data_IF_603156349417
#
_entry.id   IF_603156349417
#
_cell.length_a   1.000
_cell.length_b   1.000
_cell.length_c   1.000
_cell.angle_alpha   90.00
_cell.angle_beta   90.00
_cell.angle_gamma   90.00
#
_symmetry.space_group_name_H-M   'P 1'
#
loop_
_entity.id
_entity.type
_entity.pdbx_description
1 polymer ?
#
# COMPACT_ATOMS: atom_id res chain seq x y z
N UNK A 1 20.54 53.62 15.12
CA UNK A 1 20.16 52.77 14.06
C UNK A 1 20.69 51.25 14.53
N UNK A 2 18.99 50.87 14.82
CA UNK A 2 18.89 49.71 15.59
C UNK A 2 18.91 48.39 14.37
N UNK A 3 19.81 47.55 14.90
CA UNK A 3 20.03 45.96 13.72
C UNK A 3 18.41 45.53 13.93
N UNK A 4 18.14 44.62 13.06
CA UNK A 4 17.34 44.02 13.40
C UNK A 4 17.54 42.89 14.08
N UNK A 5 16.30 42.76 14.95
CA UNK A 5 16.57 41.49 15.45
C UNK A 5 16.00 40.29 14.86
N UNK A 6 17.64 39.34 14.54
CA UNK A 6 16.92 38.35 13.78
C UNK A 6 16.19 37.47 14.80
N UNK A 7 14.69 37.47 13.92
CA UNK A 7 14.28 36.07 14.26
C UNK A 7 14.90 34.98 13.99
N UNK A 8 14.71 34.10 15.08
CA UNK A 8 14.88 32.81 15.58
C UNK A 8 14.38 32.01 14.40
N UNK A 9 14.68 31.18 13.64
CA UNK A 9 14.04 30.70 12.23
C UNK A 9 14.58 29.44 12.81
N UNK A 10 13.06 28.77 12.95
CA UNK A 10 13.05 27.93 13.34
C UNK A 10 13.45 26.78 12.39
N UNK A 11 14.25 25.70 12.79
CA UNK A 11 14.78 24.36 11.53
C UNK A 11 13.54 24.26 11.03
N UNK A 12 13.48 24.12 10.08
CA UNK A 12 12.30 22.96 9.26
C UNK A 12 12.62 22.03 9.04
N UNK A 13 11.93 20.89 9.57
CA UNK A 13 11.30 19.50 10.10
C UNK A 13 11.21 18.24 9.18
N UNK A 14 10.44 19.08 7.91
CA UNK A 14 10.70 18.48 6.27
C UNK A 14 11.84 18.46 5.61
N UNK A 15 12.52 18.11 4.92
CA UNK A 15 13.99 17.89 4.25
C UNK A 15 13.71 17.46 2.87
N UNK A 16 13.83 18.35 2.20
CA UNK A 16 14.07 17.77 0.46
C UNK A 16 15.45 18.11 0.18
N UNK A 17 16.08 17.39 -0.59
CA UNK A 17 17.27 17.62 -1.24
C UNK A 17 17.49 17.38 -3.34
N UNK A 18 18.45 17.59 -3.48
CA UNK A 18 18.92 17.82 -4.73
C UNK A 18 19.59 16.36 -4.79
N UNK A 19 19.08 15.26 -5.18
CA UNK A 19 19.70 14.30 -5.73
C UNK A 19 19.79 13.53 -7.30
N UNK A 20 20.85 13.15 -7.41
CA UNK A 20 21.51 12.48 -8.71
C UNK A 20 20.65 11.11 -9.19
N UNK A 21 19.93 11.12 -10.09
CA UNK A 21 19.24 10.31 -10.62
C UNK A 21 19.52 9.61 -11.89
N UNK A 22 19.29 8.46 -11.80
CA UNK A 22 19.46 8.09 -13.55
C UNK A 22 17.88 7.36 -14.21
N UNK A 23 17.62 8.05 -15.55
CA UNK A 23 16.37 7.75 -15.95
C UNK A 23 16.05 6.10 -16.40
N UNK A 24 15.36 5.46 -15.17
CA UNK A 24 15.25 3.40 -16.31
C UNK A 24 14.85 3.70 -17.64
N UNK A 25 14.50 4.60 -18.51
CA UNK A 25 13.93 4.52 -19.69
C UNK A 25 15.44 4.91 -20.90
N UNK A 26 16.03 5.97 -20.37
CA UNK A 26 17.26 6.53 -21.27
C UNK A 26 18.46 6.14 -21.03
N UNK A 27 18.45 6.14 -19.40
CA UNK A 27 19.94 5.51 -19.05
C UNK A 27 20.89 7.19 -18.41
N UNK A 28 20.19 8.44 -19.02
CA UNK A 28 20.98 9.82 -19.13
C UNK A 28 20.76 10.17 -17.05
N UNK A 29 21.67 11.13 -16.56
CA UNK A 29 21.37 11.42 -15.62
C UNK A 29 20.62 12.62 -15.60
N UNK A 30 19.92 12.82 -14.23
CA UNK A 30 19.52 13.88 -14.10
C UNK A 30 19.23 14.41 -12.75
N UNK A 31 19.29 15.84 -12.14
CA UNK A 31 19.25 16.18 -11.05
C UNK A 31 17.89 16.58 -10.55
N UNK A 32 16.99 15.94 -9.58
CA UNK A 32 15.43 16.20 -9.19
C UNK A 32 15.63 16.39 -7.53
N UNK A 33 14.52 17.21 -6.90
CA UNK A 33 14.14 17.73 -5.57
C UNK A 33 13.55 16.66 -5.35
N UNK A 34 13.81 15.72 -4.20
CA UNK A 34 13.26 14.72 -3.38
C UNK A 34 13.09 15.29 -1.72
N UNK A 35 12.06 14.75 -1.61
CA UNK A 35 11.57 14.66 0.18
C UNK A 35 12.17 13.87 0.68
N UNK A 36 13.08 13.84 1.74
CA UNK A 36 13.87 12.98 2.51
C UNK A 36 12.68 13.16 3.95
N UNK A 37 12.25 13.84 4.42
CA UNK A 37 12.21 13.96 5.52
C UNK A 37 10.76 14.40 5.69
N UNK A 38 9.08 14.32 6.04
CA UNK A 38 8.41 15.15 6.22
C UNK A 38 7.62 14.91 7.40
N UNK A 39 7.35 16.06 8.19
CA UNK A 39 6.21 16.20 9.19
C UNK A 39 5.12 16.62 8.92
N UNK A 40 4.56 15.90 8.92
CA UNK A 40 2.94 15.67 9.07
C UNK A 40 2.48 16.91 9.46
N UNK A 41 3.02 17.83 10.60
CA UNK A 41 2.24 18.74 11.48
C UNK A 41 2.58 20.19 10.58
N UNK A 42 3.77 19.75 10.29
CA UNK A 42 4.51 21.25 9.59
C UNK A 42 4.14 21.28 7.94
N UNK A 43 4.17 20.22 7.36
CA UNK A 43 3.75 20.04 5.83
C UNK A 43 2.51 18.89 5.65
N UNK A 44 1.54 19.39 5.88
CA UNK A 44 0.30 18.58 5.54
C UNK A 44 -0.15 18.19 4.27
N UNK A 45 0.29 19.78 3.49
CA UNK A 45 0.18 19.51 1.82
C UNK A 45 1.03 18.34 1.52
N UNK A 46 2.18 18.07 1.38
CA UNK A 46 2.75 16.93 1.44
C UNK A 46 2.61 15.95 1.41
N UNK A 47 1.77 15.75 2.45
CA UNK A 47 0.61 14.19 3.29
C UNK A 47 -0.18 14.37 1.70
N UNK A 48 -1.01 14.80 1.62
CA UNK A 48 -2.12 15.45 0.49
C UNK A 48 -1.27 14.89 -0.48
N UNK A 49 -0.16 15.49 -1.26
CA UNK A 49 0.59 14.93 -2.31
C UNK A 49 1.05 13.62 -2.50
N UNK A 50 1.27 12.80 -1.16
CA UNK A 50 1.69 11.34 -0.95
C UNK A 50 0.42 10.60 -1.17
N UNK A 51 -0.63 10.66 -0.41
CA UNK A 51 -1.56 9.88 -0.57
C UNK A 51 -2.34 10.08 -2.18
N UNK A 52 -2.28 10.97 -2.47
CA UNK A 52 -2.80 11.27 -3.79
C UNK A 52 -1.27 10.60 -4.98
N UNK A 53 -0.69 9.69 -4.19
CA UNK A 53 0.27 9.02 -5.01
C UNK A 53 1.67 10.06 -6.12
N UNK A 54 1.53 11.43 -5.91
CA UNK A 54 2.39 12.54 -6.41
C UNK A 54 3.69 13.06 -5.98
N UNK A 55 3.69 12.11 -4.71
CA UNK A 55 5.11 12.61 -3.88
C UNK A 55 6.23 12.09 -4.65
N UNK A 56 7.15 12.61 -4.93
CA UNK A 56 8.76 11.93 -5.16
C UNK A 56 8.50 11.64 -6.92
N UNK A 57 7.26 12.46 -7.62
CA UNK A 57 7.24 11.92 -8.47
C UNK A 57 7.90 12.69 -9.76
N UNK A 58 8.68 11.93 -10.80
CA UNK A 58 9.60 12.86 -11.33
C UNK A 58 9.13 12.43 -12.83
N UNK A 59 9.42 13.48 -13.67
CA UNK A 59 9.22 13.48 -15.66
C UNK A 59 10.82 13.58 -16.34
N UNK A 60 11.58 12.98 -16.66
CA UNK A 60 12.59 12.68 -17.17
C UNK A 60 12.89 13.69 -18.43
N UNK A 61 14.16 14.60 -18.28
CA UNK A 61 13.82 16.29 -19.19
C UNK A 61 14.38 15.72 -20.57
N UNK A 62 14.60 14.36 -20.62
CA UNK A 62 15.60 13.87 -21.68
C UNK A 62 14.42 12.89 -22.72
N UNK A 63 13.46 12.55 -21.99
CA UNK A 63 12.75 11.49 -23.02
C UNK A 63 11.22 11.81 -22.68
N UNK A 64 10.60 12.44 -21.38
CA UNK A 64 9.25 12.44 -20.82
C UNK A 64 8.67 11.52 -19.92
N UNK A 65 9.54 10.02 -19.90
CA UNK A 65 9.30 9.81 -18.86
C UNK A 65 8.78 10.14 -17.62
N UNK A 66 7.84 9.41 -16.54
CA UNK A 66 6.97 9.78 -16.07
C UNK A 66 7.87 8.58 -14.85
N UNK A 67 7.75 8.67 -13.46
CA UNK A 67 7.63 7.39 -12.65
C UNK A 67 8.52 7.98 -11.15
N UNK A 68 8.14 7.69 -9.70
CA UNK A 68 8.89 7.80 -8.65
C UNK A 68 9.84 7.61 -8.59
N UNK A 69 10.24 8.35 -7.87
CA UNK A 69 11.63 8.45 -7.08
C UNK A 69 11.91 7.23 -5.75
N UNK A 70 12.55 5.98 -5.96
CA UNK A 70 12.18 5.45 -4.43
C UNK A 70 13.86 5.59 -4.12
N UNK A 71 13.61 7.00 -3.31
CA UNK A 71 14.79 7.03 -2.06
C UNK A 71 14.23 6.76 -0.81
N UNK A 72 15.07 6.39 -0.06
CA UNK A 72 14.14 6.60 1.65
C UNK A 72 14.22 7.53 2.15
N UNK A 73 12.55 7.64 2.81
CA UNK A 73 11.88 8.86 3.44
C UNK A 73 11.41 8.20 4.88
N UNK A 74 11.20 9.08 5.56
CA UNK A 74 11.01 9.48 6.99
C UNK A 74 9.58 10.29 7.04
N UNK A 75 8.63 9.81 7.82
CA UNK A 75 7.63 10.10 7.90
C UNK A 75 7.56 10.54 9.30
N UNK A 76 6.68 11.68 9.48
CA UNK A 76 6.76 12.10 11.05
C UNK A 76 5.43 12.45 11.57
N UNK A 77 4.68 11.76 12.50
CA UNK A 77 3.48 11.93 12.98
C UNK A 77 3.01 12.01 14.07
N UNK A 78 3.54 13.31 15.09
CA UNK A 78 3.33 14.01 16.44
C UNK A 78 2.01 13.74 17.38
N UNK A 79 1.07 13.32 16.39
CA UNK A 79 -0.17 13.16 16.94
C UNK A 79 -0.75 11.88 17.31
N UNK A 80 -0.39 10.91 16.55
CA UNK A 80 -0.30 9.70 16.36
C UNK A 80 1.49 9.29 16.83
N UNK A 81 2.24 9.85 17.87
CA UNK A 81 3.40 9.21 17.96
C UNK A 81 4.41 8.55 17.11
N UNK A 82 4.42 8.47 16.31
CA UNK A 82 4.90 7.63 15.23
C UNK A 82 5.72 8.13 13.90
N UNK A 83 7.02 7.21 13.71
CA UNK A 83 7.54 7.47 12.49
C UNK A 83 7.66 5.98 11.37
N UNK A 84 7.27 6.72 10.42
CA UNK A 84 7.02 5.52 9.32
C UNK A 84 8.39 5.55 8.10
N UNK A 85 9.22 4.48 7.91
CA UNK A 85 10.51 5.39 6.93
C UNK A 85 10.41 4.11 5.45
N UNK A 86 9.66 4.89 4.61
CA UNK A 86 9.47 4.59 3.08
C UNK A 86 10.72 4.01 3.30
N UNK A 87 11.17 2.71 3.04
CA UNK A 87 12.93 1.83 2.18
C UNK A 87 12.57 1.22 0.96
N UNK A 88 13.64 1.61 -0.35
CA UNK A 88 13.40 1.33 -1.25
C UNK A 88 13.97 -0.32 -1.27
N UNK A 89 13.54 -1.26 -2.21
CA UNK A 89 13.23 -2.16 -2.23
C UNK A 89 14.97 -3.12 -2.77
N UNK A 90 15.61 -1.51 -3.20
CA UNK A 90 16.91 -2.02 -3.61
C UNK A 90 18.49 -2.06 -2.31
N UNK A 91 17.61 -1.85 -1.37
CA UNK A 91 18.34 -1.45 -0.10
C UNK A 91 17.78 -2.98 0.59
N UNK A 92 19.17 -3.83 0.50
CA UNK A 92 18.75 -5.26 0.95
C UNK A 92 19.55 -5.75 2.07
N UNK A 93 20.64 -4.74 2.38
CA UNK A 93 21.47 -5.10 3.67
C UNK A 93 20.87 -4.12 5.00
N UNK A 94 20.33 -5.07 5.88
CA UNK A 94 19.95 -4.68 6.99
C UNK A 94 20.71 -3.57 8.08
N UNK A 95 21.86 -3.62 7.78
CA UNK A 95 23.29 -2.08 8.80
C UNK A 95 22.76 -1.20 7.72
N UNK A 96 22.97 -1.46 5.93
CA UNK A 96 22.52 -0.25 5.80
C UNK A 96 21.34 1.08 5.68
N UNK A 97 20.23 -0.51 5.74
CA UNK A 97 18.87 0.20 6.03
C UNK A 97 19.03 1.35 7.35
N UNK A 98 19.26 0.23 8.72
CA UNK A 98 19.69 1.20 10.25
C UNK A 98 20.72 2.50 9.93
N UNK A 99 21.33 2.47 9.15
CA UNK A 99 22.21 3.88 8.83
C UNK A 99 21.39 4.80 7.61
N UNK A 100 20.74 4.38 7.05
CA UNK A 100 19.58 5.41 6.50
C UNK A 100 18.90 5.90 7.33
N UNK A 101 18.18 5.13 7.85
CA UNK A 101 17.33 5.66 9.08
C UNK A 101 17.77 6.19 10.28
N UNK A 102 19.19 5.93 10.95
CA UNK A 102 19.26 6.60 11.19
C UNK A 102 20.00 8.77 11.02
N UNK A 103 20.30 8.79 10.10
CA UNK A 103 20.48 9.90 9.47
C UNK A 103 19.60 10.24 9.37
N UNK A 104 18.47 9.96 8.95
CA UNK A 104 16.67 10.74 8.86
C UNK A 104 16.27 11.30 10.12
N UNK A 105 16.33 10.18 10.81
CA UNK A 105 15.91 10.41 12.28
C UNK A 105 16.88 10.84 12.91
N UNK A 106 18.15 11.32 12.70
CA UNK A 106 18.87 12.24 13.83
C UNK A 106 18.63 13.78 13.16
N UNK A 107 18.65 13.95 11.82
CA UNK A 107 18.15 14.97 10.98
C UNK A 107 16.47 15.34 11.62
N UNK A 108 15.83 14.81 11.75
CA UNK A 108 14.47 14.99 12.38
C UNK A 108 14.81 15.28 13.78
N UNK A 109 15.40 14.56 14.71
CA UNK A 109 15.84 15.41 15.98
C UNK A 109 16.51 16.15 16.64
N UNK A 110 17.34 17.17 15.00
CA UNK A 110 17.80 18.02 15.59
C UNK A 110 16.68 18.85 15.60
N UNK A 111 15.81 19.04 14.38
CA UNK A 111 14.89 20.01 13.91
C UNK A 111 13.74 20.47 15.38
N UNK A 112 13.47 19.13 15.82
CA UNK A 112 12.52 18.88 17.02
C UNK A 112 13.15 19.61 18.20
N UNK A 113 12.67 20.63 18.84
CA UNK A 113 12.43 21.22 20.18
C UNK A 113 12.74 20.42 20.90
N UNK A 114 13.28 20.31 22.17
CA UNK A 114 13.43 19.19 23.33
C UNK A 114 12.50 18.68 23.80
N UNK A 115 11.38 19.92 24.35
CA UNK A 115 10.08 19.39 24.64
C UNK A 115 9.15 18.30 23.95
N UNK A 116 9.65 18.40 22.62
CA UNK A 116 9.03 17.39 21.46
C UNK A 116 9.69 16.28 21.41
N UNK A 117 10.80 16.08 21.59
CA UNK A 117 11.57 14.90 21.88
C UNK A 117 10.96 13.89 22.72
N UNK A 118 10.03 12.91 22.33
CA UNK A 118 9.34 11.54 23.24
C UNK A 118 9.87 10.77 23.00
N UNK A 119 10.06 9.75 23.56
CA UNK A 119 10.55 8.23 23.77
C UNK A 119 9.34 7.57 22.39
N UNK A 120 8.73 7.62 21.71
CA UNK A 120 8.53 6.99 20.12
C UNK A 120 9.33 6.91 19.01
N UNK A 121 10.11 8.41 18.93
CA UNK A 121 11.33 8.64 18.44
C UNK A 121 11.90 7.70 18.58
N UNK A 122 12.35 6.72 19.33
CA UNK A 122 13.26 5.86 18.96
C UNK A 122 12.88 4.54 18.43
N UNK A 123 11.69 4.41 17.80
CA UNK A 123 10.79 3.36 17.24
C UNK A 123 10.90 3.80 15.98
N UNK A 124 11.39 3.01 15.13
CA UNK A 124 10.99 3.48 13.71
C UNK A 124 10.38 2.26 13.27
N UNK A 125 9.28 2.42 12.47
CA UNK A 125 8.70 1.35 11.40
C UNK A 125 9.37 1.38 10.06
N UNK A 126 9.37 0.35 9.35
CA UNK A 126 9.90 0.31 7.95
C UNK A 126 9.10 -0.13 6.93
N UNK A 127 8.84 0.41 5.93
CA UNK A 127 7.38 0.22 4.98
C UNK A 127 7.98 0.06 3.57
N UNK A 128 7.78 -0.72 2.75
CA UNK A 128 8.70 -1.26 1.42
C UNK A 128 8.19 0.31 0.34
N UNK A 129 8.95 0.84 0.32
CA UNK A 129 8.87 1.85 -0.60
C UNK A 129 7.54 2.78 -0.61
N UNK A 130 7.66 4.01 -0.87
CA UNK A 130 6.68 5.42 -1.05
C UNK A 130 5.17 4.44 -1.11
N UNK A 131 4.56 3.35 -1.84
CA UNK A 131 3.44 2.95 -1.96
C UNK A 131 2.94 2.06 -0.88
N UNK A 132 4.05 1.43 -0.06
CA UNK A 132 3.77 1.13 1.41
C UNK A 132 3.39 1.43 1.91
N UNK A 133 4.07 3.04 2.18
CA UNK A 133 4.22 4.40 3.23
C UNK A 133 2.27 4.88 2.85
N UNK A 134 1.59 4.48 1.81
CA UNK A 134 0.64 5.41 1.52
C UNK A 134 0.01 4.36 1.72
N UNK A 135 0.06 3.53 1.16
CA UNK A 135 -1.06 2.28 1.80
C UNK A 135 -1.25 2.38 3.11
N UNK A 136 -0.41 2.35 4.02
CA UNK A 136 -0.70 2.64 5.34
C UNK A 136 -0.57 3.91 6.19
N UNK A 137 -0.91 4.39 5.66
CA UNK A 137 -1.35 6.14 5.81
C UNK A 137 -3.11 6.15 5.73
N UNK A 138 -3.29 5.29 4.22
CA UNK A 138 -4.75 5.15 3.81
C UNK A 138 -5.35 4.39 5.06
N UNK A 139 -4.51 3.18 5.14
CA UNK A 139 -5.72 2.07 6.13
C UNK A 139 -5.79 2.99 7.92
N UNK A 140 -4.84 3.81 7.75
CA UNK A 140 -4.85 4.93 9.40
C UNK A 140 -5.56 5.97 9.31
N UNK A 141 -6.22 6.44 7.81
CA UNK A 141 -7.16 7.81 7.38
C UNK A 141 -8.69 6.46 7.46
N UNK A 142 -8.75 5.96 7.01
CA UNK A 142 -10.09 4.14 7.11
C UNK A 142 -10.36 4.24 7.96
N UNK A 143 -8.98 4.10 9.08
CA UNK A 143 -9.62 3.87 10.69
C UNK A 143 -10.43 4.84 11.58
N UNK A 144 -9.91 6.39 11.25
CA UNK A 144 -9.36 7.45 11.66
C UNK A 144 -10.67 8.24 11.54
N UNK A 145 -11.15 8.77 10.35
CA UNK A 145 -12.23 9.42 9.56
C UNK A 145 -12.63 8.90 8.71
N UNK A 146 -14.13 9.17 8.60
CA UNK A 146 -14.84 8.71 7.65
C UNK A 146 -15.36 9.81 6.93
N UNK A 147 -15.05 10.84 6.30
CA UNK A 147 -15.12 11.86 5.76
C UNK A 147 -13.94 11.87 4.54
N UNK A 148 -12.71 11.52 5.31
CA UNK A 148 -11.66 11.39 4.52
C UNK A 148 -11.74 10.16 4.02
N UNK A 149 -11.80 9.06 4.20
CA UNK A 149 -12.39 8.17 3.45
C UNK A 149 -13.39 7.89 2.45
N UNK A 150 -14.52 8.67 2.83
CA UNK A 150 -15.74 8.97 1.68
C UNK A 150 -14.99 9.51 0.54
N UNK A 151 -14.08 10.86 1.09
CA UNK A 151 -13.04 10.99 -0.19
C UNK A 151 -12.31 10.22 -1.19
N UNK A 152 -11.56 9.52 -0.16
CA UNK A 152 -10.79 8.76 -1.13
C UNK A 152 -11.50 7.69 -1.83
N UNK A 153 -12.52 7.03 -1.35
CA UNK A 153 -13.53 6.06 -2.34
C UNK A 153 -14.36 6.84 -3.26
N UNK A 154 -14.11 8.16 -2.84
CA UNK A 154 -15.08 8.94 -4.34
C UNK A 154 -13.81 9.32 -5.43
N UNK A 155 -12.03 9.45 -5.12
CA UNK A 155 -11.49 9.80 -6.26
C UNK A 155 -11.05 8.11 -7.16
N UNK A 156 -11.54 6.76 -6.12
CA UNK A 156 -10.77 5.76 -6.51
C UNK A 156 -12.21 5.39 -7.46
N UNK A 157 -13.51 5.41 -7.05
CA UNK A 157 -14.47 4.97 -7.62
C UNK A 157 -14.10 6.10 -9.40
N UNK A 158 -13.77 7.06 -9.45
CA UNK A 158 -13.75 7.86 -10.03
C UNK A 158 -13.35 7.98 -11.26
N UNK A 159 -11.67 7.66 -11.20
CA UNK A 159 -10.37 6.33 -12.01
C UNK A 159 -11.14 5.56 -12.32
N UNK A 160 -11.93 4.48 -11.52
CA UNK A 160 -12.63 3.35 -12.22
C UNK A 160 -13.33 3.52 -13.41
N UNK A 161 -14.45 4.60 -13.27
CA UNK A 161 -15.20 4.99 -14.43
C UNK A 161 -14.98 5.44 -15.31
N UNK A 162 -13.48 5.97 -15.46
CA UNK A 162 -12.69 6.92 -16.47
C UNK A 162 -12.18 5.73 -17.01
N UNK A 163 -11.51 4.47 -16.18
CA UNK A 163 -10.58 3.90 -17.23
C UNK A 163 -11.44 3.34 -18.25
N UNK A 164 -10.09 3.15 -19.16
CA UNK A 164 -10.10 2.62 -21.09
C UNK A 164 -9.26 1.48 -21.38
N UNK A 165 -9.59 0.35 -21.40
CA UNK A 165 -8.71 -0.85 -21.49
C UNK A 165 -8.26 -1.70 -20.69
N UNK A 166 -8.18 -3.28 -20.15
CA UNK A 166 -7.71 -4.14 -19.81
C UNK A 166 -6.34 -3.45 -19.19
N UNK A 167 -5.48 -3.13 -19.48
CA UNK A 167 -4.03 -3.44 -18.98
C UNK A 167 -4.53 -1.83 -17.52
N UNK A 168 -4.77 -1.06 -18.17
CA UNK A 168 -5.21 0.31 -17.10
C UNK A 168 -6.41 0.05 -16.11
N UNK A 169 -7.24 -1.17 -15.92
CA UNK A 169 -8.10 -1.35 -15.43
C UNK A 169 -7.46 -2.51 -14.01
N UNK A 170 -6.53 -3.18 -14.74
CA UNK A 170 -5.57 -3.59 -13.93
C UNK A 170 -5.14 -2.55 -12.85
N UNK A 171 -4.52 -1.82 -13.27
CA UNK A 171 -3.58 -1.22 -12.40
C UNK A 171 -4.62 -0.33 -11.41
N UNK A 172 -5.57 0.08 -11.61
CA UNK A 172 -6.62 0.97 -10.81
C UNK A 172 -6.92 -0.01 -9.83
N UNK A 173 -7.34 -1.49 -10.00
CA UNK A 173 -7.74 -2.78 -9.22
C UNK A 173 -6.61 -2.58 -8.06
N UNK A 174 -5.23 -2.29 -8.78
CA UNK A 174 -4.05 -2.80 -7.94
C UNK A 174 -3.75 -1.57 -7.03
N UNK A 175 -4.06 -0.44 -6.93
CA UNK A 175 -3.54 0.54 -6.44
C UNK A 175 -5.17 1.15 -5.38
N UNK A 176 -6.02 0.81 -5.90
CA UNK A 176 -7.26 1.39 -5.23
C UNK A 176 -8.07 0.41 -4.42
N UNK A 177 -7.37 -1.12 -4.71
CA UNK A 177 -8.35 -2.42 -4.05
C UNK A 177 -8.99 -2.04 -2.63
N UNK A 178 -8.25 -1.51 -1.70
CA UNK A 178 -8.80 -1.48 -0.68
C UNK A 178 -9.92 -0.81 -0.11
N UNK A 179 -10.17 0.64 -0.93
CA UNK A 179 -11.05 0.97 -1.49
C UNK A 179 -12.14 1.12 -1.98
N UNK A 180 -11.88 0.18 -3.26
CA UNK A 180 -12.94 -0.36 -4.60
C UNK A 180 -13.50 -1.46 -3.95
N UNK A 181 -13.05 -2.06 -3.04
CA UNK A 181 -14.06 -3.37 -2.46
C UNK A 181 -14.57 -3.10 -1.35
N UNK A 182 -14.90 -2.09 -0.82
CA UNK A 182 -15.62 -1.47 0.42
C UNK A 182 -16.74 -1.42 0.16
N UNK A 183 -17.98 -1.60 1.20
CA UNK A 183 -18.88 -0.94 1.25
C UNK A 183 -19.51 0.33 0.97
N UNK A 184 -18.50 1.10 0.96
CA UNK A 184 -18.70 2.58 0.68
C UNK A 184 -18.18 2.42 -1.13
N UNK A 185 -17.33 2.19 -1.18
CA UNK A 185 -17.68 2.11 -3.08
C UNK A 185 -19.09 1.79 -3.38
N UNK A 186 -19.51 0.79 -2.99
CA UNK A 186 -21.02 0.09 -3.48
C UNK A 186 -21.99 1.12 -3.70
N UNK A 187 -21.97 1.57 -2.66
CA UNK A 187 -22.85 2.95 -2.22
C UNK A 187 -22.53 3.78 -3.37
N UNK A 188 -21.43 4.52 -3.19
CA UNK A 188 -20.93 5.45 -4.53
C UNK A 188 -21.49 5.32 -5.29
N UNK A 189 -20.99 3.91 -5.94
CA UNK A 189 -21.60 3.79 -7.40
C UNK A 189 -23.28 3.59 -7.51
N UNK A 190 -23.69 3.50 -6.62
CA UNK A 190 -25.08 3.23 -6.52
C UNK A 190 -25.86 4.68 -6.61
N UNK A 191 -25.21 5.86 -6.17
CA UNK A 191 -25.27 6.84 -6.01
C UNK A 191 -25.21 7.75 -7.29
N UNK A 192 -23.98 7.32 -8.09
CA UNK A 192 -23.86 7.81 -9.08
C UNK A 192 -24.55 7.28 -10.36
N UNK A 193 -24.81 6.66 -9.89
CA UNK A 193 -26.10 5.11 -11.32
C UNK A 193 -27.55 6.20 -10.72
N UNK A 194 -27.72 6.73 -9.83
CA UNK A 194 -29.17 7.14 -9.40
C UNK A 194 -28.97 8.75 -9.68
N UNK A 195 -27.65 9.23 -9.43
CA UNK A 195 -27.78 10.62 -10.07
C UNK A 195 -27.53 10.55 -11.79
N UNK A 196 -26.66 9.66 -12.04
CA UNK A 196 -27.10 9.70 -13.72
C UNK A 196 -28.42 9.66 -14.47
N UNK A 197 -29.00 8.89 -13.60
CA UNK A 197 -30.39 8.48 -14.14
C UNK A 197 -31.10 9.91 -14.03
N UNK A 198 -31.36 10.41 -12.69
CA UNK A 198 -31.87 11.74 -12.86
C UNK A 198 -31.07 12.99 -13.92
N UNK A 199 -30.25 13.07 -14.49
CA UNK A 199 -29.51 13.95 -15.08
C UNK A 199 -29.85 13.37 -16.77
N UNK A 200 -30.26 12.04 -16.87
CA UNK A 200 -30.37 11.52 -18.22
C UNK A 200 -29.10 10.83 -18.51
N UNK A 201 -27.87 10.93 -17.83
CA UNK A 201 -26.87 9.96 -18.83
C UNK A 201 -26.52 9.01 -18.61
N UNK A 202 -26.94 8.85 -20.04
CA UNK A 202 -27.14 7.23 -19.87
C UNK A 202 -25.93 6.29 -20.16
N UNK A 203 -25.00 6.96 -20.89
CA UNK A 203 -23.54 6.18 -20.07
C UNK A 203 -22.51 6.22 -18.91
N UNK A 204 -22.70 7.14 -17.94
CA UNK A 204 -22.18 7.09 -16.85
C UNK A 204 -22.85 6.04 -15.60
N UNK A 205 -24.61 6.36 -16.32
CA UNK A 205 -24.96 5.55 -15.41
C UNK A 205 -24.70 3.80 -15.75
N UNK A 206 -24.79 3.60 -17.58
CA UNK A 206 -24.12 2.22 -17.63
C UNK A 206 -22.71 1.95 -16.97
N UNK A 207 -22.01 2.73 -16.87
CA UNK A 207 -20.95 2.35 -16.18
C UNK A 207 -20.65 1.91 -15.00
N UNK A 208 -21.27 3.41 -14.28
CA UNK A 208 -21.48 3.45 -13.13
C UNK A 208 -21.82 1.64 -12.61
N UNK A 209 -23.01 1.07 -13.14
CA UNK A 209 -23.25 -0.19 -13.00
C UNK A 209 -22.66 -1.17 -13.32
N UNK A 210 -22.07 -1.69 -14.35
CA UNK A 210 -20.77 -2.38 -14.74
C UNK A 210 -20.14 -2.35 -13.69
N UNK A 211 -19.50 -1.22 -13.24
CA UNK A 211 -18.34 -1.18 -12.60
C UNK A 211 -18.74 -1.84 -10.76
N UNK A 212 -19.88 -1.75 -10.64
CA UNK A 212 -20.27 -2.12 -9.55
C UNK A 212 -20.63 -3.80 -9.25
N UNK A 213 -21.02 -4.21 -10.79
CA UNK A 213 -21.23 -5.23 -10.73
C UNK A 213 -19.96 -6.49 -11.00
N UNK A 214 -19.32 -5.64 -11.67
CA UNK A 214 -17.53 -6.22 -11.74
C UNK A 214 -16.99 -6.10 -10.11
N UNK A 215 -17.02 -5.25 -9.02
CA UNK A 215 -16.85 -5.34 -7.94
C UNK A 215 -17.37 -6.10 -7.23
N UNK A 216 -18.52 -6.64 -6.85
CA UNK A 216 -19.18 -7.24 -6.44
C UNK A 216 -19.18 -8.84 -6.32
N UNK A 217 -18.69 -8.82 -7.81
CA UNK A 217 -18.12 -10.40 -7.64
C UNK A 217 -16.66 -10.33 -7.33
N UNK A 218 -16.18 -9.94 -7.67
CA UNK A 218 -14.57 -9.96 -7.16
C UNK A 218 -15.01 -9.99 -5.49
N UNK A 219 -15.56 -9.14 -4.91
CA UNK A 219 -16.01 -9.16 -3.41
C UNK A 219 -16.71 -10.69 -3.12
N UNK A 220 -17.13 -11.57 -3.69
CA UNK A 220 -17.99 -12.70 -3.38
C UNK A 220 -16.88 -13.48 -3.61
N UNK A 221 -16.16 -13.68 -4.78
CA UNK A 221 -14.68 -14.40 -4.94
C UNK A 221 -13.99 -14.29 -3.54
N UNK A 222 -14.00 -13.08 -2.93
CA UNK A 222 -12.76 -13.00 -2.07
C UNK A 222 -13.43 -13.87 -0.75
N UNK A 223 -14.75 -13.39 -0.39
CA UNK A 223 -15.51 -13.74 0.76
C UNK A 223 -15.34 -15.35 0.79
N UNK A 224 -15.90 -15.90 -0.55
CA UNK A 224 -16.03 -17.36 -0.42
C UNK A 224 -15.24 -17.82 -0.20
N UNK A 225 -13.35 -17.31 -0.84
CA UNK A 225 -12.13 -18.21 -0.83
C UNK A 225 -11.82 -17.90 0.94
N UNK A 226 -11.99 -16.88 1.85
CA UNK A 226 -11.86 -16.73 3.33
C UNK A 226 -12.55 -17.70 3.79
N UNK A 227 -14.09 -17.94 3.61
CA UNK A 227 -15.02 -19.02 4.24
C UNK A 227 -14.21 -20.43 4.02
N UNK A 228 -13.91 -20.65 3.07
CA UNK A 228 -13.63 -22.14 2.60
C UNK A 228 -12.78 -22.44 3.23
N UNK A 229 -11.47 -21.45 3.46
CA UNK A 229 -10.30 -21.63 4.17
C UNK A 229 -10.66 -21.65 5.38
N UNK A 230 -11.11 -20.84 6.40
CA UNK A 230 -11.32 -20.85 7.67
C UNK A 230 -11.89 -21.72 7.68
N UNK A 231 -13.29 -22.55 7.44
CA UNK A 231 -13.61 -23.76 7.26
C UNK A 231 -12.18 -25.06 7.80
N UNK A 232 -11.75 -24.95 6.23
CA UNK A 232 -10.71 -25.74 5.88
C UNK A 232 -9.67 -25.95 7.35
N UNK A 233 -9.33 -24.70 7.86
CA UNK A 233 -8.36 -24.64 9.05
C UNK A 233 -8.92 -25.42 9.94
N UNK A 234 -10.02 -25.15 9.98
CA UNK A 234 -10.86 -25.52 11.68
C UNK A 234 -10.96 -27.18 11.35
N UNK A 235 -11.40 -27.48 10.54
CA UNK A 235 -11.43 -29.04 10.11
C UNK A 235 -10.11 -29.69 9.92
N UNK A 236 -8.96 -28.95 9.91
CA UNK A 236 -7.53 -29.20 9.76
C UNK A 236 -6.81 -29.10 11.55
N UNK A 237 -7.56 -29.15 12.56
CA UNK A 237 -6.99 -29.00 13.48
C UNK A 237 -6.89 -30.20 14.10
N UNK A 238 -5.86 -30.55 15.27
CA UNK A 238 -4.77 -29.34 16.03
C UNK A 238 -3.59 -29.07 14.50
N UNK A 239 -3.66 -27.82 14.57
CA UNK A 239 -2.16 -27.05 13.52
C UNK A 239 -1.07 -27.51 14.62
N UNK A 240 0.41 -27.39 14.40
CA UNK A 240 1.22 -27.53 15.02
C UNK A 240 2.08 -26.02 15.20
N UNK A 241 2.89 -25.68 15.95
CA UNK A 241 3.22 -24.40 16.26
C UNK A 241 3.93 -23.85 15.17
N UNK A 242 4.64 -24.40 14.10
CA UNK A 242 5.34 -23.95 12.46
C UNK A 242 4.07 -23.87 11.80
N UNK A 243 2.95 -24.39 11.63
CA UNK A 243 1.73 -24.05 10.61
C UNK A 243 0.96 -22.92 10.94
N UNK A 244 0.82 -22.59 12.40
CA UNK A 244 0.34 -21.85 12.92
C UNK A 244 1.27 -20.30 12.50
N UNK A 245 2.19 -20.46 12.97
CA UNK A 245 3.50 -19.51 12.39
C UNK A 245 2.98 -18.96 11.03
N UNK A 246 2.49 -19.49 10.12
CA UNK A 246 2.30 -19.52 8.91
C UNK A 246 0.90 -19.01 8.24
N UNK A 247 -0.21 -19.52 8.72
CA UNK A 247 -1.44 -18.88 8.75
C UNK A 247 -1.61 -17.27 8.56
N UNK A 248 -0.74 -16.52 9.25
CA UNK A 248 -0.99 -15.05 8.76
C UNK A 248 -0.64 -15.01 7.37
N UNK A 249 0.40 -15.38 6.76
CA UNK A 249 1.17 -15.43 5.33
C UNK A 249 0.09 -15.59 4.27
N UNK A 250 -0.43 -17.45 4.50
CA UNK A 250 -1.31 -17.82 3.90
C UNK A 250 -2.53 -16.52 3.83
N UNK A 251 -2.92 -16.56 4.94
CA UNK A 251 -4.43 -14.89 4.69
C UNK A 251 -3.74 -14.00 4.02
N UNK A 252 -2.54 -13.43 3.57
CA UNK A 252 -2.25 -12.45 3.17
C UNK A 252 -2.53 -13.34 1.76
N UNK A 253 -1.71 -14.27 1.16
CA UNK A 253 -1.69 -14.92 -0.68
C UNK A 253 -3.53 -15.13 -0.82
N UNK A 254 -4.63 -15.69 0.27
CA UNK A 254 -5.68 -15.34 -0.36
C UNK A 254 -6.57 -14.02 -0.41
N UNK A 255 -6.52 -13.45 0.38
CA UNK A 255 -6.67 -11.78 0.39
C UNK A 255 -5.90 -11.01 -1.30
N UNK A 256 -4.97 -11.72 -1.50
CA UNK A 256 -4.54 -11.05 -2.69
C UNK A 256 -5.04 -11.40 -4.58
N UNK A 257 -5.49 -10.42 -5.22
CA UNK A 257 -6.70 -10.55 -6.43
C UNK A 257 -5.76 -10.80 -7.11
N UNK A 258 -4.29 -10.10 -7.78
CA UNK A 258 -3.34 -10.57 -8.55
C UNK A 258 -2.39 -11.58 -8.52
N UNK A 259 -2.20 -12.75 -8.90
CA UNK A 259 -0.91 -13.46 -9.09
C UNK A 259 0.22 -12.64 -8.28
N UNK A 260 0.39 -11.84 -9.07
CA UNK A 260 1.93 -10.81 -8.62
C UNK A 260 1.89 -10.71 -6.83
N UNK A 261 0.71 -10.59 -6.52
CA UNK A 261 0.43 -10.06 -5.25
C UNK A 261 0.53 -11.67 -4.53
N UNK A 262 0.20 -12.74 -4.63
CA UNK A 262 0.65 -13.82 -4.40
C UNK A 262 2.13 -14.40 -4.33
N UNK A 263 2.60 -14.44 -5.24
CA UNK A 263 3.73 -14.11 -5.45
C UNK A 263 4.89 -13.35 -4.24
N UNK A 264 4.42 -11.86 -4.64
CA UNK A 264 4.99 -11.15 -3.92
C UNK A 264 5.01 -11.40 -2.05
N UNK A 265 3.55 -12.21 -1.33
CA UNK A 265 3.20 -12.73 -0.04
C UNK A 265 3.84 -13.76 0.06
N UNK A 266 4.07 -14.50 -1.08
CA UNK A 266 5.15 -15.83 -1.18
C UNK A 266 6.72 -15.77 -0.73
N UNK A 267 7.01 -14.80 -1.69
CA UNK A 267 8.56 -13.83 -1.22
C UNK A 267 8.75 -13.38 -0.16
N UNK A 268 7.94 -12.56 0.12
CA UNK A 268 7.82 -12.33 2.02
C UNK A 268 7.99 -13.36 3.18
N UNK A 269 7.51 -14.67 2.53
CA UNK A 269 7.88 -15.64 4.22
C UNK A 269 9.24 -15.79 4.25
N UNK A 270 9.66 -15.57 5.51
CA UNK A 270 10.96 -16.13 5.84
C UNK A 270 11.62 -17.70 5.46
N UNK A 271 12.51 -17.93 4.74
CA UNK A 271 13.05 -18.94 4.41
C UNK A 271 12.93 -20.55 5.13
N UNK A 272 13.04 -19.74 6.25
CA UNK A 272 12.78 -21.59 7.56
C UNK A 272 11.03 -21.43 7.78
N UNK A 273 10.14 -20.89 6.89
CA UNK A 273 9.07 -20.55 7.07
C UNK A 273 8.32 -21.82 6.22
N UNK A 274 9.03 -21.48 4.96
CA UNK A 274 8.32 -22.06 3.57
C UNK A 274 8.31 -23.89 3.73
N UNK A 275 9.17 -24.21 4.09
CA UNK A 275 8.44 -25.76 4.06
C UNK A 275 7.49 -26.06 4.82
N UNK A 276 7.14 -25.34 6.07
CA UNK A 276 5.97 -25.33 6.68
C UNK A 276 4.32 -24.88 6.14
N UNK A 277 4.83 -23.42 5.47
CA UNK A 277 4.09 -23.14 4.24
C UNK A 277 3.02 -24.18 3.36
N UNK A 278 4.36 -25.16 2.92
CA UNK A 278 4.06 -25.58 1.64
C UNK A 278 3.34 -26.93 1.89
N UNK A 279 3.38 -27.29 3.56
CA UNK A 279 3.40 -28.79 3.93
C UNK A 279 1.45 -28.12 4.06
N UNK A 280 1.55 -27.27 5.10
CA UNK A 280 0.28 -26.66 5.27
C UNK A 280 -0.88 -26.73 3.63
N UNK A 281 0.05 -25.96 2.63
CA UNK A 281 -0.77 -26.06 1.21
C UNK A 281 -1.53 -26.95 0.91
N UNK A 282 -0.71 -27.93 1.03
CA UNK A 282 -0.50 -29.69 0.35
C UNK A 282 -1.66 -30.09 1.23
N UNK A 283 -1.90 -30.08 2.81
CA UNK A 283 -2.97 -30.74 3.99
C UNK A 283 -4.00 -29.87 2.92
N UNK A 284 -4.20 -28.36 3.37
CA UNK A 284 -5.53 -28.09 2.44
C UNK A 284 -6.12 -28.11 1.59
N UNK A 285 -4.87 -28.31 0.69
CA UNK A 285 -5.43 -28.89 -0.87
C UNK A 285 -5.96 -30.61 -0.58
N UNK A 286 -5.42 -31.27 -0.32
CA UNK A 286 -5.99 -32.88 0.45
C UNK A 286 -7.04 -32.75 0.96
N UNK A 287 -7.78 -32.05 1.88
CA UNK A 287 -8.56 -31.48 2.37
C UNK A 287 -9.88 -31.23 1.56
N UNK A 288 -9.48 -30.22 1.09
CA UNK A 288 -10.60 -29.34 -0.18
C UNK A 288 -11.51 -30.41 -1.21
N UNK A 289 -10.03 -31.23 -1.20
CA UNK A 289 -10.55 -32.75 -2.49
C UNK A 289 -11.42 -33.21 -1.85
N UNK A 290 -11.10 -33.49 -0.42
CA UNK A 290 -12.12 -35.19 0.45
C UNK A 290 -13.48 -34.44 0.47
N UNK A 291 -13.53 -32.91 0.77
CA UNK A 291 -15.06 -32.45 0.68
C UNK A 291 -15.43 -31.65 -0.07
N UNK A 292 -14.96 -31.87 -1.12
CA UNK A 292 -15.51 -31.39 -2.47
C UNK A 292 -15.52 -30.35 -2.79
N UNK A 293 -14.59 -29.22 -1.98
CA UNK A 293 -14.27 -27.60 -2.54
C UNK A 293 -13.90 -27.07 -3.76
N UNK A 294 -14.42 -27.58 -5.20
CA UNK A 294 -13.55 -27.03 -5.89
C UNK A 294 -13.06 -25.75 -6.16
N UNK A 295 -13.58 -24.81 -5.93
CA UNK A 295 -12.92 -23.42 -5.47
C UNK A 295 -11.66 -23.04 -4.67
N UNK A 296 -11.79 -24.10 -3.47
CA UNK A 296 -10.56 -23.39 -2.67
C UNK A 296 -9.60 -24.59 -3.25
N UNK A 297 -9.79 -25.70 -3.78
CA UNK A 297 -9.18 -26.57 -4.13
C UNK A 297 -8.25 -25.57 -5.43
N UNK A 298 -8.99 -25.27 -6.50
CA UNK A 298 -8.32 -25.08 -7.75
C UNK A 298 -7.33 -23.56 -7.52
N UNK A 299 -7.51 -22.75 -5.91
CA UNK A 299 -6.85 -22.02 -5.35
C UNK A 299 -5.54 -22.35 -4.92
N UNK A 300 -5.87 -23.21 -3.75
CA UNK A 300 -4.59 -24.30 -3.42
C UNK A 300 -3.68 -24.61 -4.31
N UNK A 301 -4.12 -25.23 -5.46
CA UNK A 301 -3.49 -25.52 -6.44
C UNK A 301 -2.32 -24.94 -6.86
N UNK A 302 -3.37 -23.52 -7.21
CA UNK A 302 -2.67 -22.36 -8.13
C UNK A 302 -1.62 -21.87 -6.86
N UNK A 303 -1.35 -22.23 -5.77
CA UNK A 303 -0.09 -21.96 -5.28
C UNK A 303 0.83 -22.86 -4.75
N UNK A 304 0.52 -23.73 -5.28
CA UNK A 304 1.16 -25.18 -5.18
C UNK A 304 2.51 -24.43 -6.80
N UNK A 305 1.73 -23.89 -7.85
CA UNK A 305 2.36 -24.79 -9.04
C UNK A 305 3.06 -22.94 -9.45
N UNK A 306 3.25 -21.85 -8.11
CA UNK A 306 4.09 -20.79 -7.92
C UNK A 306 5.60 -21.28 -7.55
N UNK A 307 6.87 -20.57 -8.07
CA UNK A 307 8.35 -21.36 -7.85
C UNK A 307 8.32 -21.60 -6.25
N UNK A 308 8.92 -22.76 -6.12
CA UNK A 308 9.42 -22.48 -4.61
C UNK A 308 11.28 -22.58 -4.91
N UNK A 309 11.52 -21.00 -4.82
CA UNK A 309 12.69 -20.26 -5.09
C UNK A 309 12.84 -20.23 -3.16
#
# INVERSE_FOLDING_TARGET
>A
MSRPVQEDRATPRSRQEAAELECPTCGQPFTAEVWLVIDKRERPDLVHTLLDGELNVMCCPHCGAEGGINHPMLYHDAEREQLLCAMPLTIQSADAARELVGELLQSLVAALPAKERKPYLAEVEVVPELDGLRAALIEQAISADAVIEDRMVALAVGELLNVTGELTFGRVMAEHRKLLLSDRAEVALDDIAQGARATGDRELRRRAQEAKAVLSRFRSTLHARQVALAVLLDDLAPLSDAEVAVVPALHTMLEAVDPQEVYAARIAVAPEQRPSLDALIERLAQQAAAEHQPEALAFLYNLQLLPQQ
#
